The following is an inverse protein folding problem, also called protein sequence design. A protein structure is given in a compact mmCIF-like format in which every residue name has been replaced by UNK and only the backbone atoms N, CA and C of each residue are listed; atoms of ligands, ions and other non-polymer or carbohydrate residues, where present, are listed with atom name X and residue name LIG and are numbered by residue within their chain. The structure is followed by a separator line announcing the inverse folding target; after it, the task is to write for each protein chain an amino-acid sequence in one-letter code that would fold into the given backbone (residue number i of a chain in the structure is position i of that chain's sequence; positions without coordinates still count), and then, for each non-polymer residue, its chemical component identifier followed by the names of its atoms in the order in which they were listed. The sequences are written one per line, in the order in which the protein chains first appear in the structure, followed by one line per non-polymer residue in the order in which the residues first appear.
data_IF_624878424386
#
_entry.id   IF_624878424386
#
_cell.length_a   1.000
_cell.length_b   1.000
_cell.length_c   1.000
_cell.angle_alpha   90.00
_cell.angle_beta   90.00
_cell.angle_gamma   90.00
#
_symmetry.space_group_name_H-M   'P 1'
#
loop_
_entity.id
_entity.type
_entity.pdbx_description
1 polymer ?
#
# COMPACT_ATOMS: atom_id res chain seq x y z
N UNK A 1 -23.15 22.61 15.86
CA UNK A 1 -21.95 22.90 16.65
C UNK A 1 -20.73 22.23 16.49
N UNK A 2 -19.58 22.17 15.80
CA UNK A 2 -18.89 22.54 14.57
C UNK A 2 -18.38 21.73 13.23
N UNK A 3 -18.79 21.60 12.55
CA UNK A 3 -18.15 21.05 11.15
C UNK A 3 -16.80 21.81 10.70
N UNK A 4 -15.62 21.38 10.82
CA UNK A 4 -14.17 21.90 11.06
C UNK A 4 -13.48 21.22 11.75
N UNK A 5 -12.48 20.06 11.33
CA UNK A 5 -11.42 19.56 11.58
C UNK A 5 -11.27 18.19 10.42
N UNK A 6 -11.71 18.36 9.31
CA UNK A 6 -11.78 17.00 8.23
C UNK A 6 -10.73 17.05 7.33
N UNK A 7 -9.89 18.37 7.48
CA UNK A 7 -9.11 18.79 5.85
C UNK A 7 -7.73 19.09 5.94
N UNK A 8 -7.33 18.33 7.01
CA UNK A 8 -5.28 18.53 6.93
C UNK A 8 -4.45 17.53 7.23
N UNK A 9 -5.46 15.85 6.91
CA UNK A 9 -4.77 15.09 7.05
C UNK A 9 -4.20 14.40 5.77
N UNK A 10 -2.97 14.03 5.71
CA UNK A 10 -2.31 13.54 4.40
C UNK A 10 -2.32 11.70 5.35
N UNK A 11 -2.50 10.94 3.82
CA UNK A 11 -2.52 9.45 3.86
C UNK A 11 -1.06 8.93 3.85
N UNK A 12 -0.32 8.45 4.33
CA UNK A 12 1.03 7.02 3.86
C UNK A 12 0.47 5.99 3.71
N UNK A 13 0.38 5.42 2.34
CA UNK A 13 0.12 4.15 2.14
C UNK A 13 1.20 3.23 2.22
N UNK A 14 1.30 2.36 2.76
CA UNK A 14 2.14 1.49 2.73
C UNK A 14 2.08 -0.35 2.68
N UNK A 15 3.06 -1.08 2.00
CA UNK A 15 2.52 -2.15 1.80
C UNK A 15 2.18 -3.15 3.75
N UNK A 16 1.47 -4.48 4.15
CA UNK A 16 1.37 -4.64 5.50
C UNK A 16 2.77 -4.97 5.71
N UNK A 17 3.31 -6.02 5.28
CA UNK A 17 4.64 -6.07 5.72
C UNK A 17 5.68 -5.30 6.27
N UNK A 18 6.31 -3.60 6.03
CA UNK A 18 6.70 -2.69 6.04
C UNK A 18 6.35 -2.04 7.10
N UNK A 19 4.68 -2.22 7.06
CA UNK A 19 4.33 -1.26 7.81
C UNK A 19 3.85 -1.54 8.95
N UNK A 20 3.95 -2.80 9.36
CA UNK A 20 3.74 -3.71 10.67
C UNK A 20 5.52 -3.63 11.01
N UNK A 21 6.46 -3.89 10.43
CA UNK A 21 8.06 -3.43 11.03
C UNK A 21 8.19 -2.45 11.24
N UNK A 22 7.46 -1.57 10.48
CA UNK A 22 7.89 0.37 10.65
C UNK A 22 7.65 0.18 12.11
N UNK A 23 5.84 0.01 12.43
CA UNK A 23 5.25 0.25 13.78
C UNK A 23 5.85 -0.53 14.66
N UNK A 24 6.59 -1.51 14.54
CA UNK A 24 7.72 -1.98 15.91
C UNK A 24 8.43 -1.10 16.09
N UNK A 25 9.20 -0.23 15.83
CA UNK A 25 10.04 1.13 16.18
C UNK A 25 9.30 1.89 15.89
N UNK A 26 7.89 2.28 16.00
CA UNK A 26 7.88 4.04 16.81
C UNK A 26 6.82 3.79 17.68
N UNK A 27 7.70 4.87 18.65
CA UNK A 27 7.37 4.64 19.72
C UNK A 27 6.22 4.95 20.18
N UNK A 28 5.60 6.19 19.55
CA UNK A 28 3.76 6.35 19.71
C UNK A 28 3.84 6.67 18.75
N UNK A 29 2.49 5.81 17.84
CA UNK A 29 1.87 5.44 16.33
C UNK A 29 0.64 6.32 16.75
N UNK A 30 0.67 7.06 15.63
CA UNK A 30 -0.96 7.80 15.65
C UNK A 30 -1.67 6.73 15.21
N UNK A 31 -2.93 7.27 14.68
CA UNK A 31 -4.15 6.32 13.94
C UNK A 31 -3.50 5.95 12.65
N UNK A 32 -3.72 4.57 12.78
CA UNK A 32 -3.82 3.65 11.55
C UNK A 32 -5.03 2.36 10.94
N UNK A 33 -4.80 2.79 9.67
CA UNK A 33 -6.09 2.32 9.07
C UNK A 33 -5.68 1.23 8.37
N UNK A 34 -6.16 -0.33 8.38
CA UNK A 34 -5.85 -1.18 7.64
C UNK A 34 -6.86 -1.30 6.38
N UNK A 35 -6.65 -1.70 5.27
CA UNK A 35 -7.13 -2.29 3.90
C UNK A 35 -6.67 -3.19 3.75
N UNK A 36 -8.06 -4.71 3.93
CA UNK A 36 -7.67 -6.06 3.91
C UNK A 36 -8.12 -6.17 2.44
N UNK A 37 -7.67 -5.48 1.24
CA UNK A 37 -8.21 -6.11 0.18
C UNK A 37 -7.26 -7.30 -0.39
N UNK A 38 -7.92 -8.24 -0.77
CA UNK A 38 -7.34 -9.61 -1.37
C UNK A 38 -6.20 -9.41 -1.99
N UNK A 39 -5.33 -10.16 -1.74
CA UNK A 39 -3.91 -10.11 -2.57
C UNK A 39 -2.58 -8.70 -1.99
N UNK A 40 -3.01 -7.64 -1.77
CA UNK A 40 -2.32 -6.65 -1.34
C UNK A 40 -2.79 -5.80 -0.03
N UNK A 41 -2.94 -6.55 0.88
CA UNK A 41 -3.31 -5.88 2.00
C UNK A 41 -2.43 -4.31 2.67
N UNK A 42 -2.90 -3.70 2.93
CA UNK A 42 -1.72 -2.39 3.10
C UNK A 42 -2.28 -1.82 4.47
N UNK A 43 -1.59 -0.52 4.73
CA UNK A 43 -1.87 -0.04 6.02
C UNK A 43 -1.41 1.66 5.70
N UNK A 44 -2.73 2.27 6.29
CA UNK A 44 -2.72 3.97 5.89
C UNK A 44 -2.72 4.54 7.14
N UNK A 45 -0.98 5.27 7.06
CA UNK A 45 -1.11 6.13 8.51
C UNK A 45 -1.38 7.37 8.07
N UNK A 46 -2.53 8.68 9.38
CA UNK A 46 -2.79 9.41 9.05
C UNK A 46 -1.15 10.34 9.54
N UNK A 47 -0.84 11.54 8.67
CA UNK A 47 -0.21 12.24 9.11
C UNK A 47 -0.18 13.88 8.71
N UNK A 48 0.53 14.77 8.66
CA UNK A 48 -0.12 16.40 8.50
C UNK A 48 -0.27 16.23 6.85
N UNK A 49 -1.19 16.68 6.45
CA UNK A 49 -0.92 17.38 5.24
C UNK A 49 0.02 17.37 4.59
N UNK A 50 1.00 18.08 4.64
CA UNK A 50 1.89 18.63 4.06
C UNK A 50 3.15 17.54 3.96
N UNK A 51 3.04 16.64 5.02
CA UNK A 51 4.62 15.83 5.33
C UNK A 51 3.70 14.41 3.95
N UNK A 52 2.79 14.26 3.56
CA UNK A 52 2.37 13.32 2.33
C UNK A 52 3.20 14.17 1.06
N UNK A 53 3.10 15.17 0.58
CA UNK A 53 3.54 15.65 -0.48
C UNK A 53 5.02 15.97 -0.98
N UNK A 54 5.78 15.53 0.51
CA UNK A 54 7.05 15.48 0.60
C UNK A 54 7.44 13.97 0.76
N UNK A 55 7.49 13.01 0.75
CA UNK A 55 7.28 11.37 0.66
C UNK A 55 8.15 11.17 -0.32
N UNK A 56 9.26 10.75 -0.19
CA UNK A 56 10.09 10.01 -1.04
C UNK A 56 9.82 8.85 -1.64
N UNK A 57 10.28 8.49 -2.94
CA UNK A 57 9.48 7.23 -3.53
C UNK A 57 10.04 5.93 -2.71
N UNK A 58 10.02 5.21 -1.43
CA UNK A 58 10.83 4.53 -1.04
C UNK A 58 10.04 2.91 -1.66
N UNK A 59 10.68 1.88 -2.21
CA UNK A 59 10.25 0.84 -2.40
C UNK A 59 9.25 0.00 -1.64
N UNK A 60 8.07 -0.25 -2.03
CA UNK A 60 7.17 -0.85 -1.38
C UNK A 60 6.10 0.13 -0.58
N UNK A 61 6.91 1.47 -0.69
CA UNK A 61 5.54 2.98 -0.50
C UNK A 61 4.95 3.42 -1.09
N UNK A 62 3.88 3.89 -1.51
CA UNK A 62 3.12 4.47 -2.32
C UNK A 62 2.72 5.75 -1.31
N UNK A 63 3.54 6.69 -1.14
CA UNK A 63 2.97 8.52 -1.10
C UNK A 63 2.17 8.62 -1.97
N UNK A 64 1.09 8.75 -1.53
CA UNK A 64 -0.29 8.47 -2.99
C UNK A 64 -1.49 9.86 -2.50
N UNK A 65 -1.26 11.18 -2.50
CA UNK A 65 -2.36 11.61 -2.52
C UNK A 65 -4.19 11.53 -3.23
N UNK A 66 -3.86 10.00 -3.17
CA UNK A 66 -5.10 9.34 -3.78
C UNK A 66 -6.14 9.26 -2.43
N UNK A 67 -7.06 9.80 -2.68
CA UNK A 67 -8.35 9.49 -1.59
C UNK A 67 -7.96 8.20 -0.90
N UNK A 68 -7.67 8.01 0.11
CA UNK A 68 -8.28 6.91 0.77
C UNK A 68 -9.24 6.87 1.60
N UNK A 69 -9.97 5.78 1.18
CA UNK A 69 -11.84 5.81 2.46
C UNK A 69 -10.97 5.22 3.80
N UNK A 70 -10.96 6.37 4.32
CA UNK A 70 -10.85 6.40 5.85
C UNK A 70 -11.75 5.39 6.28
N UNK A 71 -11.87 4.39 7.25
CA UNK A 71 -13.21 3.64 8.19
C UNK A 71 -13.97 4.75 9.23
N UNK A 72 -14.97 4.43 9.16
CA UNK A 72 -15.53 5.03 10.11
C UNK A 72 -15.26 4.76 11.28
N UNK A 73 -15.44 5.91 12.58
CA UNK A 73 -14.11 6.03 13.45
C UNK A 73 -14.46 4.35 14.76
N UNK A 74 -15.77 3.86 14.27
CA UNK A 74 -15.82 2.51 15.22
C UNK A 74 -15.60 1.14 14.60
N UNK A 75 -14.94 1.56 13.38
CA UNK A 75 -14.66 -0.07 12.86
C UNK A 75 -13.39 -0.32 12.92
N UNK A 76 -13.27 -1.48 14.00
CA UNK A 76 -12.28 -2.32 14.19
C UNK A 76 -11.68 -3.55 13.21
N UNK A 77 -13.42 -4.05 12.99
CA UNK A 77 -12.95 -5.59 12.51
C UNK A 77 -13.39 -5.40 10.94
N UNK A 78 -12.90 -6.49 9.93
CA UNK A 78 -13.18 -7.22 8.67
C UNK A 78 -15.04 -7.04 8.74
N UNK A 79 -15.80 -7.12 7.80
CA UNK A 79 -14.89 -6.93 5.95
C UNK A 79 -15.05 -5.33 5.97
N UNK A 80 -14.22 -5.26 4.52
CA UNK A 80 -13.35 -4.06 4.36
C UNK A 80 -12.76 -2.66 5.60
N UNK A 81 -12.25 -2.09 4.93
CA UNK A 81 -11.27 -0.98 5.72
C UNK A 81 -11.48 -1.09 7.17
N UNK A 82 -10.89 -1.31 8.18
CA UNK A 82 -10.45 -1.29 9.76
C UNK A 82 -9.73 -0.64 10.28
N UNK A 83 -10.05 0.24 11.33
CA UNK A 83 -8.45 0.98 12.44
C UNK A 83 -7.96 -0.42 12.95
N UNK A 84 -6.37 -0.37 12.91
CA UNK A 84 -5.71 -0.73 13.87
C UNK A 84 -5.34 0.08 15.29
N UNK A 85 -5.19 1.17 14.53
CA UNK A 85 -4.30 1.93 15.66
C UNK A 85 -6.19 2.81 15.49
N UNK A 86 -6.96 3.52 16.86
CA UNK A 86 -7.96 4.18 16.45
C UNK A 86 -7.46 5.89 16.27
N UNK A 87 -8.15 6.43 14.91
CA UNK A 87 -8.60 7.71 15.27
C UNK A 87 -7.82 8.76 16.10
N UNK A 88 -8.59 8.17 17.49
CA UNK A 88 -8.57 9.29 18.65
C UNK A 88 -6.55 9.50 19.18
N UNK A 89 -5.90 8.42 18.53
CA UNK A 89 -4.02 8.54 18.73
C UNK A 89 -3.92 9.91 17.84
N UNK A 90 -4.76 10.52 17.30
CA UNK A 90 -3.97 11.61 16.42
C UNK A 90 -2.83 11.14 15.54
N UNK A 91 -2.57 12.43 14.85
CA UNK A 91 -1.26 11.72 13.64
C UNK A 91 0.05 11.02 14.13
N UNK A 92 0.44 10.22 13.61
CA UNK A 92 1.94 10.29 13.45
C UNK A 92 2.97 10.91 12.79
N UNK A 93 3.87 11.39 13.37
CA UNK A 93 5.09 12.23 13.30
C UNK A 93 5.52 11.80 12.02
N UNK A 94 5.75 12.73 10.98
CA UNK A 94 5.97 12.21 9.50
C UNK A 94 7.28 11.93 9.53
N UNK A 95 8.27 13.05 10.35
CA UNK A 95 9.97 11.94 10.64
C UNK A 95 9.81 11.15 11.33
N UNK A 96 9.10 10.42 12.21
CA UNK A 96 9.42 9.17 13.01
C UNK A 96 9.23 8.56 12.56
N UNK A 97 7.85 8.52 11.50
CA UNK A 97 7.03 7.00 10.49
C UNK A 97 8.47 7.05 9.22
N UNK A 98 8.91 8.45 8.46
CA UNK A 98 9.90 8.03 7.45
C UNK A 98 11.42 7.07 8.15
N UNK A 99 11.88 7.76 9.37
CA UNK A 99 12.86 7.32 9.82
C UNK A 99 12.93 5.35 10.48
N UNK A 100 11.37 5.44 10.53
CA UNK A 100 11.38 4.05 10.93
C UNK A 100 11.45 3.14 9.09
N UNK A 101 10.20 3.70 8.78
CA UNK A 101 10.14 3.25 7.06
C UNK A 101 11.79 3.02 6.17
N UNK A 102 12.41 3.90 6.64
CA UNK A 102 13.57 3.86 6.03
C UNK A 102 14.79 3.23 6.66
N UNK A 103 14.72 2.53 7.63
CA UNK A 103 15.60 1.81 8.62
C UNK A 103 14.54 0.43 8.36
N UNK A 104 13.93 0.10 8.25
CA UNK A 104 13.25 -0.89 7.79
C UNK A 104 13.46 -1.66 5.95
N UNK A 105 13.21 -0.23 5.52
CA UNK A 105 13.63 -1.08 3.99
C UNK A 105 15.29 -1.14 3.77
N UNK A 106 16.12 -0.55 4.74
CA UNK A 106 17.79 -1.03 4.68
C UNK A 106 17.94 -2.61 4.99
N UNK A 107 17.04 -2.55 6.14
CA UNK A 107 17.03 -3.75 6.52
C UNK A 107 16.90 -4.83 5.87
N UNK A 108 15.60 -4.69 5.00
CA UNK A 108 15.44 -5.64 3.74
C UNK A 108 16.01 -5.16 2.34
N UNK A 109 17.12 -4.66 2.44
CA UNK A 109 17.68 -4.38 1.40
C UNK A 109 19.26 -5.12 1.52
N UNK A 110 19.65 -4.94 2.72
CA UNK A 110 20.79 -5.97 3.44
C UNK A 110 20.54 -7.36 3.84
N UNK A 111 18.62 -7.95 3.91
CA UNK A 111 18.65 -9.24 3.79
C UNK A 111 18.39 -9.67 2.63
N UNK A 112 18.11 -9.44 1.23
CA UNK A 112 17.91 -9.41 -0.03
C UNK A 112 18.22 -8.21 -0.93
N UNK A 113 19.62 -8.19 -1.17
CA UNK A 113 20.12 -7.82 -1.72
C UNK A 113 19.91 -7.95 -3.38
N UNK A 114 19.51 -8.87 -3.68
CA UNK A 114 18.60 -9.04 -5.49
C UNK A 114 17.66 -8.16 -5.34
N UNK A 115 17.12 -7.46 -4.50
CA UNK A 115 15.25 -6.80 -5.04
C UNK A 115 15.79 -5.24 -4.78
N UNK A 116 16.83 -4.95 -4.51
CA UNK A 116 17.47 -4.18 -4.74
C UNK A 116 17.89 -3.32 -6.10
N UNK A 117 17.85 -4.62 -7.09
CA UNK A 117 18.36 -4.81 -8.51
C UNK A 117 16.29 -4.71 -9.48
N UNK A 118 15.61 -3.42 -8.60
CA UNK A 118 14.45 -3.07 -9.20
C UNK A 118 12.86 -4.20 -8.66
N UNK A 119 12.27 -3.49 -8.20
CA UNK A 119 11.02 -3.89 -7.85
C UNK A 119 9.97 -3.27 -8.56
N UNK A 120 10.42 -1.98 -9.53
CA UNK A 120 9.40 -1.40 -10.31
C UNK A 120 8.65 -2.49 -11.70
N UNK A 121 9.37 -3.34 -11.82
CA UNK A 121 8.62 -4.41 -12.55
C UNK A 121 7.52 -5.20 -11.79
N UNK A 122 7.82 -5.68 -10.31
CA UNK A 122 7.15 -6.48 -9.62
C UNK A 122 5.28 -5.82 -9.01
N UNK A 123 5.73 -4.45 -8.53
CA UNK A 123 4.50 -3.93 -8.03
C UNK A 123 3.29 -3.59 -9.60
N UNK A 124 4.00 -3.13 -10.85
CA UNK A 124 3.27 -3.02 -11.93
C UNK A 124 2.54 -4.44 -12.65
N UNK A 125 3.31 -5.36 -12.24
CA UNK A 125 2.40 -6.76 -12.75
C UNK A 125 1.25 -7.41 -12.29
N UNK A 126 1.00 -7.12 -10.50
CA UNK A 126 0.35 -7.42 -9.67
C UNK A 126 -1.52 -6.50 -10.12
N UNK A 127 -1.24 -5.59 -10.96
CA UNK A 127 -1.96 -4.43 -10.85
C UNK A 127 -2.89 -4.48 -12.32
N UNK A 128 -3.00 -5.64 -12.91
CA UNK A 128 -3.70 -6.51 -14.34
C UNK A 128 -5.00 -6.88 -13.61
N UNK A 129 -6.25 -6.65 -14.07
CA UNK A 129 -7.15 -7.84 -13.51
C UNK A 129 -6.88 -9.28 -14.50
N UNK A 130 -6.76 -9.82 -13.57
CA UNK A 130 -6.39 -11.87 -14.19
C UNK A 130 -7.62 -12.03 -14.70
N UNK A 131 -8.43 -10.98 -15.45
CA UNK A 131 -9.80 -11.06 -16.20
C UNK A 131 -9.06 -10.65 -17.53
N UNK A 132 -8.57 -11.22 -18.29
CA UNK A 132 -8.33 -11.14 -19.74
C UNK A 132 -6.80 -12.18 -20.24
N UNK A 133 -7.55 -13.48 -19.83
CA UNK A 133 -6.56 -14.77 -20.69
C UNK A 133 -7.41 -14.22 -21.85
N UNK A 134 -6.82 -13.80 -23.17
CA UNK A 134 -7.04 -13.93 -24.37
C UNK A 134 -7.43 -15.56 -24.60
N UNK A 135 -8.51 -16.15 -24.81
CA UNK A 135 -8.87 -17.38 -24.58
C UNK A 135 -8.08 -17.78 -26.57
N UNK A 136 -7.31 -18.62 -26.25
CA UNK A 136 -6.89 -19.19 -27.27
C UNK A 136 -7.62 -19.24 -28.31
N UNK A 137 -7.30 -18.58 -29.40
CA UNK A 137 -7.19 -18.52 -30.99
C UNK A 137 -6.55 -19.84 -31.63
N UNK A 138 -7.00 -20.66 -31.08
CA UNK A 138 -6.79 -22.14 -32.34
C UNK A 138 -6.81 -21.29 -33.54
N UNK A 139 -5.07 -20.94 -33.44
CA UNK A 139 -4.36 -21.52 -35.03
C UNK A 139 -5.60 -22.99 -35.61
N UNK A 140 -6.58 -22.64 -36.37
CA UNK A 140 -7.04 -23.67 -36.82
C UNK A 140 -6.42 -24.09 -38.47
N UNK A 141 -5.09 -25.16 -37.70
CA UNK A 141 -4.61 -25.53 -39.43
C UNK A 141 -5.61 -26.32 -39.90
N UNK A 142 -5.99 -25.35 -41.23
CA UNK A 142 -6.78 -26.26 -42.45
C UNK A 142 -5.86 -27.43 -42.88
N UNK A 143 -6.00 -28.76 -42.71
CA UNK A 143 -5.58 -29.79 -43.42
C UNK A 143 -5.30 -29.72 -45.29
N UNK A 144 -4.68 -28.95 -45.96
CA UNK A 144 -4.48 -29.20 -47.19
C UNK A 144 -4.12 -31.04 -47.61
N UNK A 145 -5.72 -31.98 -47.69
CA UNK A 145 -5.12 -32.80 -47.95
C UNK A 145 -4.60 -32.76 -49.63
N UNK A 146 -3.44 -33.71 -49.70
CA UNK A 146 -3.22 -33.66 -51.07
C UNK A 146 -4.25 -34.93 -51.74
N UNK A 147 -4.42 -35.34 -53.33
CA UNK A 147 -5.26 -36.80 -53.67
C UNK A 147 -6.36 -36.03 -54.37
N UNK A 148 -6.25 -36.16 -56.17
CA UNK A 148 -5.60 -36.40 -56.86
C UNK A 148 -5.64 -35.75 -57.75
#
# INVERSE_FOLDING_TARGET
MAAGDETDAGVVTVCRFLALQALQRLTAPGAVSVNPLPGAPTLSFLVPADAARCWPPLPGTRGSCTEVVLPPDSKKVPPGPYWLIERSQGLTSPTTLRTALEAVARDVARRWPEAAAGPADLVGELWLPRSARPAAVGQDRVPRGRHW
#
